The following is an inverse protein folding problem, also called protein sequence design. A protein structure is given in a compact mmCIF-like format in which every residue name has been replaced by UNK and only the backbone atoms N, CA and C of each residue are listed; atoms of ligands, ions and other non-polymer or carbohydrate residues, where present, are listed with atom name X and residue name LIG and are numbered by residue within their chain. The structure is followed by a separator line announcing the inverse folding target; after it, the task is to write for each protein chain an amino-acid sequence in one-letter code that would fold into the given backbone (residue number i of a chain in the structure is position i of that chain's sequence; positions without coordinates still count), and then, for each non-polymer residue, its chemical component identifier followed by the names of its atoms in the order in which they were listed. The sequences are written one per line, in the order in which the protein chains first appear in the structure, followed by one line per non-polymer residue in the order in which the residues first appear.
data_IF_849425792781
#
_entry.id   IF_849425792781
#
_cell.length_a   1.000
_cell.length_b   1.000
_cell.length_c   1.000
_cell.angle_alpha   90.00
_cell.angle_beta   90.00
_cell.angle_gamma   90.00
#
_symmetry.space_group_name_H-M   'P 1'
#
loop_
_entity.id
_entity.type
_entity.pdbx_description
1 polymer ?
#
# COMPACT_ATOMS: atom_id res chain seq x y z
N UNK A 1 -13.88 1.70 18.65
CA UNK A 1 -13.43 0.61 17.57
C UNK A 1 -13.28 1.02 16.17
N UNK A 2 -12.27 0.57 16.16
CA UNK A 2 -11.91 1.13 14.80
C UNK A 2 -12.37 0.54 13.82
N UNK A 3 -12.77 0.99 12.56
CA UNK A 3 -14.17 0.19 11.67
C UNK A 3 -13.24 0.29 10.00
N UNK A 4 -12.95 -0.82 10.13
CA UNK A 4 -12.08 -1.11 8.52
C UNK A 4 -12.23 -1.22 7.60
N UNK A 5 -11.76 -0.57 6.43
CA UNK A 5 -12.74 -0.39 4.95
C UNK A 5 -11.77 -1.18 4.09
N UNK A 6 -12.45 -2.39 4.09
CA UNK A 6 -11.36 -3.36 2.88
C UNK A 6 -11.54 -2.68 1.48
N UNK A 7 -12.19 -1.90 1.24
CA UNK A 7 -12.45 -1.16 -0.46
C UNK A 7 -10.94 -0.38 -0.27
N UNK A 8 -10.22 0.38 0.79
CA UNK A 8 -9.31 0.93 0.79
C UNK A 8 -7.81 0.30 0.49
N UNK A 9 -7.91 -1.09 0.41
CA UNK A 9 -6.84 -1.89 0.40
C UNK A 9 -7.04 -2.66 -0.95
N UNK A 10 -8.17 -2.36 -1.73
CA UNK A 10 -8.16 -3.18 -3.09
C UNK A 10 -7.72 -2.33 -4.14
N UNK A 11 -6.95 -2.81 -5.40
CA UNK A 11 -7.07 -1.91 -6.40
C UNK A 11 -8.18 -1.95 -7.02
N UNK A 12 -8.68 -1.16 -7.91
CA UNK A 12 -9.94 -0.26 -8.96
C UNK A 12 -10.04 -1.83 -9.52
N UNK A 13 -11.01 -2.28 -10.14
CA UNK A 13 -11.52 -3.07 -11.30
C UNK A 13 -11.14 -2.36 -12.96
N UNK A 14 -10.59 -2.75 -13.61
CA UNK A 14 -10.34 -2.42 -14.65
C UNK A 14 -11.13 -3.02 -16.09
N UNK A 15 -11.91 -1.92 -16.58
CA UNK A 15 -13.19 -2.35 -17.48
C UNK A 15 -12.26 -3.02 -18.57
N UNK A 16 -13.36 -4.62 -18.83
CA UNK A 16 -13.34 -4.85 -20.10
C UNK A 16 -13.15 -4.39 -21.42
N UNK A 17 -11.86 -4.56 -22.19
CA UNK A 17 -11.77 -3.21 -23.46
C UNK A 17 -10.79 -1.78 -22.84
N UNK A 18 -10.54 -2.07 -21.75
CA UNK A 18 -9.25 -1.09 -21.01
C UNK A 18 -8.30 -1.03 -22.48
N UNK A 19 -8.05 -0.10 -23.16
CA UNK A 19 -6.96 0.54 -23.98
C UNK A 19 -5.49 -0.01 -22.75
N UNK A 20 -4.89 -0.87 -23.53
CA UNK A 20 -3.27 -0.88 -22.26
C UNK A 20 -2.47 0.24 -23.29
N UNK A 21 -2.09 0.67 -22.29
CA UNK A 21 -0.47 1.60 -21.93
C UNK A 21 0.59 1.08 -22.15
N UNK A 22 0.68 0.11 -22.83
CA UNK A 22 2.23 -0.88 -22.67
C UNK A 22 3.37 0.23 -22.61
N UNK A 23 3.54 1.13 -23.17
CA UNK A 23 4.91 2.03 -22.91
C UNK A 23 4.88 2.96 -21.16
N UNK A 24 3.46 3.03 -20.56
CA UNK A 24 3.79 3.68 -19.67
C UNK A 24 3.84 2.80 -18.32
N UNK A 25 3.43 1.30 -18.48
CA UNK A 25 3.52 0.11 -17.80
C UNK A 25 5.27 -0.05 -17.35
N UNK A 26 5.36 -0.48 -18.83
CA UNK A 26 7.07 -0.48 -18.61
C UNK A 26 7.84 0.64 -18.57
N UNK A 27 7.46 1.69 -18.27
CA UNK A 27 8.63 2.93 -17.46
C UNK A 27 8.09 2.28 -15.96
N UNK A 28 6.98 2.17 -15.36
CA UNK A 28 6.91 1.73 -14.17
C UNK A 28 7.85 0.25 -13.48
N UNK A 29 7.79 -0.38 -14.83
CA UNK A 29 8.65 -1.98 -14.01
C UNK A 29 9.96 -1.22 -14.28
N UNK A 30 10.46 -0.30 -15.50
CA UNK A 30 11.88 -0.07 -14.92
C UNK A 30 12.23 0.97 -14.19
N UNK A 31 11.29 1.33 -13.10
CA UNK A 31 11.48 2.13 -12.02
C UNK A 31 11.71 1.13 -10.59
N UNK A 32 11.25 -0.19 -10.74
CA UNK A 32 11.18 -1.00 -9.75
C UNK A 32 11.91 -0.95 -8.69
N UNK A 33 13.70 -0.88 -9.37
CA UNK A 33 14.78 -0.37 -8.07
C UNK A 33 14.78 0.75 -7.95
N UNK A 34 13.69 1.65 -8.11
CA UNK A 34 13.93 2.95 -7.39
C UNK A 34 13.18 2.92 -5.92
N UNK A 35 14.03 3.75 -5.16
CA UNK A 35 13.48 3.90 -4.03
C UNK A 35 11.84 3.84 -3.61
N UNK A 36 11.14 5.32 -4.93
CA UNK A 36 9.53 5.59 -5.18
C UNK A 36 10.04 6.02 -6.61
N UNK A 37 8.54 5.47 -6.94
CA UNK A 37 7.95 6.60 -8.13
C UNK A 37 6.62 6.84 -8.03
N UNK A 38 6.46 8.29 -8.50
CA UNK A 38 5.40 9.09 -8.85
C UNK A 38 4.50 9.09 -10.18
N UNK A 39 3.47 9.22 -9.75
CA UNK A 39 2.60 8.95 -11.18
C UNK A 39 1.65 10.55 -11.17
N UNK A 40 2.15 11.47 -11.89
CA UNK A 40 1.76 12.92 -11.73
C UNK A 40 1.18 13.18 -13.66
N UNK A 41 -0.37 13.53 -13.32
CA UNK A 41 -1.23 13.95 -14.56
C UNK A 41 -2.44 14.31 -13.70
N UNK A 42 -2.45 15.30 -15.10
CA UNK A 42 -4.37 16.07 -14.59
C UNK A 42 -5.47 15.07 -14.25
N UNK A 43 -6.55 15.30 -13.43
CA UNK A 43 -7.80 14.65 -13.20
C UNK A 43 -7.84 14.04 -14.56
N UNK A 44 -8.60 12.94 -14.17
CA UNK A 44 -9.38 12.17 -15.44
C UNK A 44 -8.31 11.30 -16.49
N UNK A 45 -6.93 11.61 -15.89
CA UNK A 45 -6.01 11.16 -17.28
C UNK A 45 -5.54 9.44 -16.95
N UNK A 46 -6.42 8.92 -16.25
CA UNK A 46 -6.18 7.26 -16.02
C UNK A 46 -4.99 7.02 -14.95
N UNK A 47 -4.10 7.89 -13.77
CA UNK A 47 -3.35 7.52 -13.09
C UNK A 47 -3.89 6.54 -12.49
N UNK A 48 -4.46 6.45 -11.88
CA UNK A 48 -5.28 5.37 -10.89
C UNK A 48 -5.57 3.90 -11.96
N UNK A 49 -5.42 4.14 -13.29
CA UNK A 49 -6.24 2.98 -13.93
C UNK A 49 -4.57 2.08 -14.78
N UNK A 50 -3.76 3.28 -14.98
CA UNK A 50 -2.28 2.61 -14.95
C UNK A 50 -1.57 1.65 -13.80
N UNK A 51 -1.60 2.59 -12.90
CA UNK A 51 -0.96 2.05 -11.63
C UNK A 51 -1.80 0.40 -11.47
N UNK A 52 -3.04 0.56 -11.32
CA UNK A 52 -3.91 -1.02 -11.43
C UNK A 52 -3.96 -1.99 -12.55
N UNK A 53 -3.29 -1.73 -13.39
CA UNK A 53 -2.84 -2.04 -14.92
C UNK A 53 -1.50 -3.01 -14.53
N UNK A 54 -1.13 -2.04 -14.12
CA UNK A 54 0.87 -2.20 -13.56
C UNK A 54 1.04 -3.14 -12.58
N UNK A 55 0.11 -3.20 -11.48
CA UNK A 55 0.03 -4.23 -10.41
C UNK A 55 -0.13 -4.83 -10.77
N UNK A 56 -1.65 -5.30 -11.52
CA UNK A 56 -2.40 -6.66 -12.02
C UNK A 56 -1.18 -7.31 -13.11
N UNK A 57 -0.25 -6.53 -13.41
CA UNK A 57 1.24 -7.15 -14.47
C UNK A 57 2.23 -7.48 -14.16
N UNK A 58 2.33 -6.97 -12.27
CA UNK A 58 3.62 -7.43 -11.74
C UNK A 58 3.59 -9.03 -11.61
N UNK A 59 4.32 -9.63 -11.54
CA UNK A 59 4.67 -11.17 -10.71
C UNK A 59 5.53 -11.19 -9.78
N UNK A 60 5.18 -10.34 -8.66
CA UNK A 60 5.85 -10.00 -7.63
C UNK A 60 4.54 -9.77 -6.52
N UNK A 61 4.84 -9.81 -5.51
CA UNK A 61 4.06 -9.34 -4.59
C UNK A 61 4.04 -7.59 -4.21
N UNK A 62 1.96 -7.09 -4.29
CA UNK A 62 2.28 -5.89 -4.03
C UNK A 62 1.10 -5.98 -2.96
N UNK A 63 0.77 -4.62 -2.82
CA UNK A 63 0.16 -4.30 -2.03
C UNK A 63 -0.84 -3.07 -2.59
N UNK A 64 -2.15 -2.59 -1.98
CA UNK A 64 -2.68 -1.63 -2.89
C UNK A 64 -3.28 -0.72 -1.45
N UNK A 65 -3.39 1.14 -1.20
CA UNK A 65 -3.70 1.47 -0.13
C UNK A 65 -4.53 2.71 -1.08
N UNK A 66 -5.50 2.89 -1.27
CA UNK A 66 -5.99 4.36 -1.00
C UNK A 66 -6.11 4.95 -0.04
N UNK A 67 -5.34 6.22 0.41
CA UNK A 67 -5.48 7.43 1.09
C UNK A 67 -6.34 8.25 1.09
N UNK A 68 -6.55 9.08 2.09
CA UNK A 68 -7.66 9.80 2.34
C UNK A 68 -7.84 10.61 3.98
N UNK A 69 -8.34 11.83 4.32
CA UNK A 69 -8.43 12.75 5.24
C UNK A 69 -8.03 11.63 6.97
N UNK A 70 -8.70 10.58 6.66
CA UNK A 70 -8.58 10.27 7.99
C UNK A 70 -7.66 9.36 8.54
N UNK A 71 -6.56 8.99 7.78
CA UNK A 71 -4.98 8.42 7.50
C UNK A 71 -4.48 9.27 8.06
N UNK A 72 -4.57 10.57 8.31
CA UNK A 72 -3.49 11.46 8.78
C UNK A 72 -3.49 11.30 9.96
N UNK A 73 -4.01 10.07 10.85
CA UNK A 73 -4.06 9.57 12.30
C UNK A 73 -2.94 8.29 12.01
N UNK A 74 -1.72 8.36 12.46
CA UNK A 74 -0.75 7.33 12.21
C UNK A 74 -0.86 5.86 12.79
N UNK A 75 -1.93 5.96 13.36
CA UNK A 75 -2.18 4.64 14.56
C UNK A 75 -3.37 4.11 12.97
N UNK A 76 -4.12 4.66 12.61
CA UNK A 76 -4.38 4.27 11.05
C UNK A 76 -4.08 3.97 9.93
N UNK A 77 -3.07 4.84 10.05
CA UNK A 77 -2.30 4.63 8.75
C UNK A 77 -1.68 3.62 9.21
N UNK A 78 -1.02 3.19 9.85
CA UNK A 78 -0.19 1.55 10.52
C UNK A 78 -1.03 0.74 10.58
N UNK A 79 -2.16 0.91 10.79
CA UNK A 79 -2.95 -0.59 11.01
C UNK A 79 -3.27 -0.73 9.51
N UNK A 80 -4.00 -0.25 8.65
CA UNK A 80 -4.39 -0.35 6.96
C UNK A 80 -3.01 -0.44 6.58
N UNK A 81 -1.96 -0.17 6.86
CA UNK A 81 -0.61 -0.59 5.86
C UNK A 81 -0.19 -2.10 6.83
N UNK A 82 -0.46 -2.58 7.51
CA UNK A 82 -0.50 -3.69 8.58
C UNK A 82 -1.29 -5.10 7.79
N UNK A 83 -2.63 -4.73 7.81
CA UNK A 83 -4.00 -4.72 7.33
C UNK A 83 -3.78 -5.18 5.67
N UNK A 84 -3.27 -4.52 4.74
CA UNK A 84 -2.36 -4.59 3.40
C UNK A 84 -1.28 -5.53 3.17
N UNK A 85 -0.06 -5.66 4.14
CA UNK A 85 0.67 -6.55 3.68
C UNK A 85 0.11 -8.00 4.94
N UNK A 86 -0.59 -8.34 5.42
CA UNK A 86 -1.33 -9.52 5.96
C UNK A 86 -2.11 -10.57 4.54
N UNK A 87 -2.68 -9.42 3.39
CA UNK A 87 -3.08 -10.21 2.59
C UNK A 87 -2.29 -11.03 2.02
N UNK A 88 -1.03 -10.75 1.77
CA UNK A 88 0.37 -11.50 1.22
C UNK A 88 1.09 -12.19 2.25
N UNK A 89 1.39 -12.16 3.09
CA UNK A 89 1.58 -12.40 4.48
C UNK A 89 1.21 -12.72 5.63
N UNK A 90 0.40 -13.80 5.57
CA UNK A 90 -0.38 -14.08 7.04
C UNK A 90 0.29 -13.91 8.39
N UNK A 91 -0.18 -12.81 9.27
CA UNK A 91 0.60 -12.74 10.60
C UNK A 91 1.29 -11.54 10.60
N UNK A 92 1.13 -10.92 9.42
CA UNK A 92 2.79 -9.52 9.58
C UNK A 92 1.99 -8.45 10.68
N UNK A 93 2.98 -7.91 11.08
CA UNK A 93 2.71 -6.71 12.17
C UNK A 93 2.20 -6.72 13.39
N UNK A 94 2.21 -7.92 14.13
CA UNK A 94 0.95 -8.00 15.49
C UNK A 94 1.48 -6.69 16.35
N UNK A 95 2.52 -6.72 16.44
CA UNK A 95 3.75 -5.56 17.19
C UNK A 95 2.96 -4.60 17.39
N UNK A 96 2.64 -3.86 15.74
CA UNK A 96 2.14 -2.52 15.27
C UNK A 96 1.08 -2.48 15.80
N UNK A 97 -0.29 -3.60 15.34
CA UNK A 97 -1.13 -3.46 15.61
C UNK A 97 -1.84 -3.37 17.30
N UNK A 98 -0.72 -4.62 18.08
CA UNK A 98 -0.38 -4.28 19.79
C UNK A 98 -0.65 -2.53 20.09
N UNK A 99 0.45 -2.06 19.59
CA UNK A 99 0.75 -0.65 20.11
C UNK A 99 -0.29 0.35 19.57
N UNK A 100 -0.26 0.14 18.68
CA UNK A 100 -1.74 1.31 17.69
C UNK A 100 -3.22 0.72 18.12
N UNK A 101 -3.42 -0.37 19.01
CA UNK A 101 -4.96 -0.65 19.04
C UNK A 101 -4.88 -0.35 20.76
N UNK A 102 -3.86 -0.13 21.67
CA UNK A 102 -3.52 0.17 23.00
C UNK A 102 -3.87 1.74 23.56
N UNK A 103 -3.85 2.63 22.74
CA UNK A 103 -3.23 3.77 22.29
C UNK A 103 -2.27 4.34 22.79
N UNK A 104 -1.45 4.06 22.80
CA UNK A 104 0.12 3.69 23.16
C UNK A 104 0.62 4.73 22.70
N UNK A 105 1.08 6.00 22.94
CA UNK A 105 1.19 6.95 21.82
C UNK A 105 2.91 6.80 21.81
N UNK A 106 3.55 6.16 21.19
CA UNK A 106 4.71 6.16 20.23
C UNK A 106 4.91 7.74 19.69
N UNK A 107 6.38 7.99 19.37
CA UNK A 107 6.90 8.75 18.57
C UNK A 107 6.58 8.62 17.15
N UNK A 108 5.95 9.23 15.83
CA UNK A 108 6.27 8.64 14.78
C UNK A 108 7.22 7.69 14.60
N UNK A 109 8.43 8.30 14.71
CA UNK A 109 9.77 7.59 14.42
C UNK A 109 9.91 6.11 14.84
N UNK A 110 9.53 6.08 16.54
CA UNK A 110 9.21 4.67 16.70
C UNK A 110 8.39 3.37 16.10
N UNK A 111 6.97 4.31 16.13
CA UNK A 111 6.60 3.67 14.88
C UNK A 111 6.56 3.07 13.73
N UNK A 112 7.25 3.90 13.13
CA UNK A 112 8.23 3.35 12.00
C UNK A 112 8.75 2.61 12.37
N UNK A 113 10.08 2.68 13.08
CA UNK A 113 10.95 1.66 13.50
C UNK A 113 10.92 0.13 13.74
N UNK A 114 9.59 0.23 14.37
CA UNK A 114 8.93 -1.15 14.87
C UNK A 114 8.30 -1.15 13.69
N UNK A 115 7.45 -0.83 12.79
CA UNK A 115 6.90 -1.10 11.54
C UNK A 115 8.24 -2.01 10.53
N UNK A 116 9.20 -1.54 10.65
CA UNK A 116 10.09 -2.08 9.79
C UNK A 116 11.23 -2.94 10.00
N UNK A 117 11.15 -3.02 11.57
CA UNK A 117 11.56 -3.99 11.77
C UNK A 117 10.79 -5.65 11.42
N UNK A 118 9.36 -5.09 11.54
CA UNK A 118 9.03 -6.40 11.80
C UNK A 118 8.54 -6.75 9.84
N UNK A 119 8.83 -5.93 8.83
CA UNK A 119 9.05 -5.70 7.37
C UNK A 119 10.23 -6.44 7.08
N UNK A 120 11.62 -6.04 7.57
CA UNK A 120 12.44 -6.84 7.53
C UNK A 120 12.32 -8.26 8.16
N UNK A 121 11.94 -8.44 8.85
CA UNK A 121 12.37 -10.20 9.81
C UNK A 121 11.11 -11.06 8.93
N UNK A 122 10.12 -10.61 8.90
CA UNK A 122 8.82 -10.82 8.08
C UNK A 122 8.30 -11.52 6.62
N UNK A 123 9.12 -10.03 5.70
CA UNK A 123 8.98 -9.93 4.54
C UNK A 123 10.39 -9.66 3.89
N UNK A 124 10.89 -11.15 3.83
CA UNK A 124 11.92 -11.53 3.12
C UNK A 124 11.74 -10.94 1.52
N UNK A 125 12.76 -10.23 1.20
CA UNK A 125 13.02 -9.70 -0.51
C UNK A 125 13.48 -10.88 -1.09
#
# INVERSE_FOLDING_TARGET
MFKFIDAKLRPPDLRPGLIKRGHLTERLRSNLDLSATFICAGPGWGKTTVAADFVRSLDRRSIWYHLDSSDADLAVFFQYMVHAIRQQVGGFGQSTLDVTSSGASLRPEQLADLFLYELSEQVAV
#
